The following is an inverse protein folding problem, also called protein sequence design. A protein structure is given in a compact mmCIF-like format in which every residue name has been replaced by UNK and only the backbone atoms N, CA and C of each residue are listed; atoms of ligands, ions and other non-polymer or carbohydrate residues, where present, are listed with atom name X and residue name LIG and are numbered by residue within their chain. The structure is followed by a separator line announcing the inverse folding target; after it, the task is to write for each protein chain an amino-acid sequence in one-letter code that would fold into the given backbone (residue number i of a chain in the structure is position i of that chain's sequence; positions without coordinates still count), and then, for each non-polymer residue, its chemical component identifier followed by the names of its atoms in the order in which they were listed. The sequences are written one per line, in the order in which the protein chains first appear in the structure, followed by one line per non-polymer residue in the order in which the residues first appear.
data_IF_069657066697
#
_entry.id   IF_069657066697
#
_cell.length_a   1.000
_cell.length_b   1.000
_cell.length_c   1.000
_cell.angle_alpha   90.00
_cell.angle_beta   90.00
_cell.angle_gamma   90.00
#
_symmetry.space_group_name_H-M   'P 1'
#
loop_
_entity.id
_entity.type
_entity.pdbx_description
1 polymer ?
#
# COMPACT_ATOMS: atom_id res chain seq x y z
N UNK A 1 -11.78 -26.50 -7.97
CA UNK A 1 -11.38 -26.19 -9.03
C UNK A 1 -12.99 -25.75 -9.80
N UNK A 2 -13.02 -24.96 -10.78
CA UNK A 2 -14.59 -24.53 -11.74
C UNK A 2 -14.89 -26.05 -12.19
N UNK A 3 -16.02 -25.81 -12.19
CA UNK A 3 -16.79 -27.38 -13.13
C UNK A 3 -15.82 -27.39 -14.74
N UNK A 4 -15.44 -26.61 -14.73
CA UNK A 4 -14.52 -26.37 -16.54
C UNK A 4 -13.04 -26.87 -15.91
N UNK A 5 -12.73 -26.51 -14.84
CA UNK A 5 -11.28 -26.51 -14.34
C UNK A 5 -10.27 -25.90 -14.78
N UNK A 6 -10.77 -24.30 -15.02
CA UNK A 6 -10.31 -23.27 -15.82
C UNK A 6 -9.97 -21.99 -14.63
N UNK A 7 -10.95 -22.16 -13.86
CA UNK A 7 -10.46 -21.57 -12.27
C UNK A 7 -9.99 -22.58 -11.19
N UNK A 8 -8.84 -22.10 -10.37
CA UNK A 8 -8.96 -22.75 -8.91
C UNK A 8 -9.45 -21.90 -8.38
N UNK A 9 -10.49 -22.55 -7.36
CA UNK A 9 -11.48 -21.83 -6.41
C UNK A 9 -11.34 -21.75 -5.15
N UNK A 10 -10.62 -22.88 -4.64
CA UNK A 10 -10.23 -23.42 -3.47
C UNK A 10 -9.05 -24.49 -2.77
N UNK A 11 -8.15 -23.93 -2.03
CA UNK A 11 -6.66 -24.83 -1.86
C UNK A 11 -7.06 -25.02 -0.32
N UNK A 12 -7.06 -26.78 0.25
CA UNK A 12 -7.32 -26.91 0.99
C UNK A 12 -6.11 -26.16 1.80
N UNK A 13 -5.86 -25.42 3.21
CA UNK A 13 -4.87 -24.43 4.05
C UNK A 13 -4.56 -25.61 4.85
N UNK A 14 -4.60 -27.18 4.96
CA UNK A 14 -3.61 -27.83 5.57
C UNK A 14 -2.77 -28.50 4.60
N UNK A 15 -2.98 -28.38 3.27
CA UNK A 15 -2.04 -29.13 2.26
C UNK A 15 -0.84 -28.02 2.71
N UNK A 16 0.58 -28.62 2.63
CA UNK A 16 1.84 -28.31 2.26
C UNK A 16 2.90 -28.25 1.49
N UNK A 17 3.44 -27.34 1.64
CA UNK A 17 4.93 -27.58 0.78
C UNK A 17 4.54 -27.07 -0.81
N UNK A 18 4.84 -27.66 -1.64
CA UNK A 18 4.91 -26.63 -3.06
C UNK A 18 3.69 -27.17 -4.22
N UNK A 19 3.02 -26.51 -4.88
CA UNK A 19 1.62 -26.70 -5.32
C UNK A 19 1.99 -26.27 -6.88
N UNK A 20 1.45 -26.49 -7.48
CA UNK A 20 1.49 -27.15 -9.24
C UNK A 20 0.55 -26.76 -9.35
N UNK A 21 0.35 -25.51 -10.33
CA UNK A 21 -1.09 -25.37 -10.56
C UNK A 21 -1.44 -26.15 -11.98
N UNK A 22 -2.14 -26.38 -12.64
CA UNK A 22 -2.67 -28.01 -13.87
C UNK A 22 -2.46 -26.23 -14.83
N UNK A 23 -2.28 -27.01 -16.50
CA UNK A 23 -2.30 -26.48 -17.75
C UNK A 23 -3.29 -26.13 -17.42
N UNK A 24 -3.60 -24.74 -18.06
CA UNK A 24 -5.16 -24.66 -18.88
C UNK A 24 -6.12 -23.91 -17.84
N UNK A 25 -5.64 -23.86 -16.80
CA UNK A 25 -6.13 -23.12 -15.60
C UNK A 25 -5.62 -21.04 -16.74
N UNK A 26 -6.67 -20.87 -16.19
CA UNK A 26 -6.76 -19.35 -16.61
C UNK A 26 -6.77 -18.46 -15.91
N UNK A 27 -7.69 -18.70 -14.57
CA UNK A 27 -7.93 -18.09 -13.62
C UNK A 27 -7.58 -18.60 -11.53
N UNK A 28 -6.24 -17.70 -11.18
CA UNK A 28 -6.49 -18.07 -9.88
C UNK A 28 -7.54 -16.83 -8.73
N UNK A 29 -8.62 -17.73 -8.54
CA UNK A 29 -9.66 -17.17 -8.13
C UNK A 29 -9.66 -16.74 -7.03
N UNK A 30 -10.83 -15.50 -6.42
CA UNK A 30 -10.86 -15.03 -5.04
C UNK A 30 -10.52 -15.99 -3.48
N UNK A 31 -9.79 -15.45 -3.04
CA UNK A 31 -9.52 -16.24 -1.77
C UNK A 31 -8.81 -18.14 -2.02
N UNK A 32 -8.44 -18.51 -3.33
CA UNK A 32 -8.36 -19.38 -3.46
C UNK A 32 -7.17 -20.60 -2.79
N UNK A 33 -6.42 -19.33 -2.04
CA UNK A 33 -4.61 -20.35 -1.57
C UNK A 33 -5.14 -18.88 0.25
N UNK A 34 -6.60 -18.88 0.28
CA UNK A 34 -6.16 -17.93 1.55
C UNK A 34 -6.11 -18.56 2.96
N UNK A 35 -5.28 -17.98 3.92
CA UNK A 35 -4.25 -18.68 4.77
C UNK A 35 -3.29 -20.41 4.71
N UNK A 36 -3.45 -20.45 3.68
CA UNK A 36 -2.32 -21.51 3.17
C UNK A 36 -1.00 -21.08 4.21
N UNK A 37 -1.17 -21.02 5.20
CA UNK A 37 0.18 -21.35 6.20
C UNK A 37 1.42 -21.55 5.61
N UNK A 38 1.09 -22.98 5.35
CA UNK A 38 2.25 -24.03 5.19
C UNK A 38 2.93 -24.23 3.49
N UNK A 39 2.14 -22.99 2.63
CA UNK A 39 2.11 -23.40 1.56
C UNK A 39 3.89 -22.40 1.06
N UNK A 40 4.67 -23.09 0.58
CA UNK A 40 6.17 -22.62 0.50
C UNK A 40 6.27 -22.11 -1.00
N UNK A 41 5.78 -22.95 -1.98
CA UNK A 41 5.87 -22.17 -3.22
C UNK A 41 4.89 -22.34 -4.28
N UNK A 42 4.59 -22.36 -5.07
CA UNK A 42 3.56 -22.08 -6.11
C UNK A 42 3.94 -22.10 -7.40
N UNK A 43 3.38 -23.15 -8.70
CA UNK A 43 4.19 -22.93 -9.83
C UNK A 43 2.88 -22.74 -10.93
N UNK A 44 3.09 -21.32 -11.18
CA UNK A 44 1.60 -21.21 -11.79
C UNK A 44 2.04 -21.00 -13.59
N UNK A 45 1.02 -21.62 -14.45
CA UNK A 45 0.92 -22.00 -15.56
C UNK A 45 1.27 -20.78 -16.44
N UNK A 46 1.77 -20.77 -17.49
CA UNK A 46 1.64 -19.54 -18.58
C UNK A 46 0.28 -19.23 -19.17
N UNK A 47 -0.67 -20.25 -18.84
CA UNK A 47 -2.08 -20.07 -19.08
C UNK A 47 -3.16 -19.24 -18.02
N UNK A 48 -2.58 -18.49 -16.82
CA UNK A 48 -3.02 -17.65 -15.91
C UNK A 48 -3.05 -16.41 -16.26
N UNK A 49 -4.10 -15.68 -16.56
CA UNK A 49 -4.20 -14.72 -16.79
C UNK A 49 -4.18 -13.70 -15.68
N UNK A 50 -5.15 -14.23 -15.08
CA UNK A 50 -5.47 -13.38 -13.40
C UNK A 50 -5.29 -13.53 -12.23
N UNK A 51 -4.91 -13.26 -11.01
CA UNK A 51 -4.53 -13.57 -9.60
C UNK A 51 -5.72 -12.54 -9.18
N UNK A 52 -6.89 -13.21 -8.55
CA UNK A 52 -7.79 -12.37 -7.94
C UNK A 52 -7.72 -12.14 -6.60
N UNK A 53 -8.77 -11.32 -6.29
CA UNK A 53 -8.41 -10.37 -4.89
C UNK A 53 -8.34 -11.52 -3.54
N UNK A 54 -7.38 -11.70 -2.47
CA UNK A 54 -6.81 -12.20 -1.57
C UNK A 54 -6.67 -13.28 -1.86
N UNK A 55 -6.11 -13.78 -3.05
CA UNK A 55 -6.29 -14.86 -3.53
C UNK A 55 -5.17 -16.00 -2.89
N UNK A 56 -3.57 -15.37 -2.54
CA UNK A 56 -2.98 -15.85 -1.40
C UNK A 56 -2.75 -15.38 -0.14
N UNK A 57 -3.70 -14.66 0.43
CA UNK A 57 -3.48 -13.88 1.52
C UNK A 57 -3.51 -14.63 2.71
N UNK A 58 -2.52 -13.98 3.17
CA UNK A 58 -1.97 -15.09 4.83
C UNK A 58 -1.06 -16.07 4.27
N UNK A 59 -0.57 -16.01 2.97
CA UNK A 59 0.56 -17.36 3.03
C UNK A 59 1.59 -17.24 3.39
N UNK A 60 2.03 -17.40 4.92
CA UNK A 60 2.54 -16.69 5.75
C UNK A 60 4.23 -17.30 5.01
N UNK A 61 4.00 -18.34 4.88
CA UNK A 61 5.23 -19.34 4.54
C UNK A 61 5.99 -19.04 3.03
N UNK A 62 4.97 -18.87 2.29
CA UNK A 62 5.19 -18.60 0.71
C UNK A 62 6.51 -17.63 0.64
N UNK A 63 7.47 -18.65 -0.20
CA UNK A 63 8.49 -17.62 0.12
C UNK A 63 9.19 -17.17 -1.45
N UNK A 64 8.64 -17.88 -2.40
CA UNK A 64 8.85 -17.73 -4.40
C UNK A 64 7.85 -17.60 -4.66
N UNK A 65 7.62 -16.92 -5.41
CA UNK A 65 6.24 -16.91 -7.25
C UNK A 65 6.90 -16.41 -8.19
N UNK A 66 6.48 -17.06 -9.02
CA UNK A 66 7.35 -16.41 -10.41
C UNK A 66 5.80 -16.49 -10.94
N UNK A 67 5.53 -14.98 -11.61
CA UNK A 67 4.32 -14.83 -12.58
C UNK A 67 4.69 -15.25 -14.01
N UNK A 68 3.69 -15.77 -14.51
CA UNK A 68 3.77 -15.85 -15.94
C UNK A 68 3.71 -15.18 -16.89
N UNK A 69 4.51 -15.45 -17.75
CA UNK A 69 3.98 -13.53 -19.44
C UNK A 69 2.63 -13.27 -19.59
N UNK A 70 1.85 -14.30 -19.26
CA UNK A 70 0.60 -13.93 -19.99
C UNK A 70 0.03 -13.11 -18.99
N UNK A 71 0.24 -13.54 -17.47
CA UNK A 71 -0.76 -12.68 -15.98
C UNK A 71 -0.86 -11.53 -16.91
N UNK A 72 -2.05 -10.80 -16.89
CA UNK A 72 -2.34 -9.12 -17.08
C UNK A 72 -3.02 -8.36 -14.94
N UNK A 73 -2.71 -8.91 -14.28
CA UNK A 73 -3.92 -8.88 -13.55
C UNK A 73 -3.43 -8.86 -11.90
N UNK A 74 -3.86 -8.64 -11.21
CA UNK A 74 -3.00 -9.02 -9.61
C UNK A 74 -3.98 -8.37 -8.89
N UNK A 75 -4.70 -9.26 -8.08
CA UNK A 75 -6.25 -8.14 -7.22
C UNK A 75 -6.13 -8.01 -5.93
N UNK A 76 -6.76 -7.19 -5.54
CA UNK A 76 -6.69 -6.29 -4.14
C UNK A 76 -6.25 -7.45 -3.24
N UNK A 77 -5.11 -7.24 -2.57
CA UNK A 77 -4.70 -8.23 -0.62
C UNK A 77 -4.30 -9.40 -1.37
N UNK A 78 -4.32 -9.44 -2.84
CA UNK A 78 -3.64 -11.07 -3.41
C UNK A 78 -2.78 -11.54 -2.61
N UNK A 79 -1.67 -10.96 -2.13
CA UNK A 79 -0.58 -11.24 -1.06
C UNK A 79 -0.40 -10.72 0.01
N UNK A 80 -1.20 -10.00 0.47
CA UNK A 80 -1.36 -9.39 1.68
C UNK A 80 -0.98 -10.63 3.16
N UNK A 81 0.34 -10.03 3.46
CA UNK A 81 0.78 -11.02 4.69
C UNK A 81 1.60 -12.05 4.32
N UNK A 82 2.15 -12.17 3.40
CA UNK A 82 2.71 -13.02 2.59
C UNK A 82 3.96 -12.61 2.97
N UNK A 83 4.18 -13.21 4.22
CA UNK A 83 5.57 -12.68 5.02
C UNK A 83 6.80 -13.53 4.67
N UNK A 84 7.05 -15.02 4.12
CA UNK A 84 7.86 -15.13 2.93
C UNK A 84 8.71 -14.37 2.07
N UNK A 85 7.50 -14.02 1.45
CA UNK A 85 8.31 -13.13 0.23
C UNK A 85 9.50 -12.05 -0.05
N UNK A 86 10.49 -12.26 -0.57
CA UNK A 86 11.84 -11.58 -0.20
C UNK A 86 11.73 -10.40 -1.51
N UNK A 87 11.46 -10.90 -2.59
CA UNK A 87 11.02 -9.92 -3.87
C UNK A 87 10.07 -10.52 -5.12
N UNK A 88 9.74 -9.46 -5.62
CA UNK A 88 8.53 -9.67 -6.42
C UNK A 88 8.91 -9.33 -7.99
N UNK A 89 8.74 -10.15 -9.14
CA UNK A 89 9.44 -9.59 -10.32
C UNK A 89 7.69 -9.37 -10.82
N UNK A 90 7.54 -8.21 -11.65
CA UNK A 90 6.40 -8.05 -12.40
C UNK A 90 6.73 -7.89 -14.34
N UNK A 91 6.12 -8.84 -14.44
CA UNK A 91 6.52 -9.24 -15.99
C UNK A 91 6.01 -8.02 -16.88
N UNK A 92 6.21 -8.12 -17.86
CA UNK A 92 5.79 -7.15 -18.93
C UNK A 92 4.53 -7.05 -19.39
N UNK A 93 3.70 -8.24 -19.21
CA UNK A 93 1.68 -8.20 -19.02
C UNK A 93 1.14 -7.93 -18.42
N UNK A 94 1.63 -8.07 -17.20
CA UNK A 94 1.00 -6.89 -15.69
C UNK A 94 0.65 -5.57 -15.97
N UNK A 95 -0.46 -4.97 -16.48
CA UNK A 95 -0.94 -3.53 -16.28
C UNK A 95 -1.77 -3.40 -15.36
N UNK A 96 -2.47 -4.63 -14.20
CA UNK A 96 -3.28 -4.09 -13.00
C UNK A 96 -2.86 -4.36 -12.24
N UNK A 97 -2.42 -3.72 -11.06
CA UNK A 97 -1.88 -4.60 -9.85
C UNK A 97 -3.12 -3.64 -8.64
N UNK A 98 -3.84 -4.19 -7.99
CA UNK A 98 -5.00 -3.47 -6.93
C UNK A 98 -5.52 -2.57 -7.74
N UNK A 99 -5.93 -2.97 -9.05
CA UNK A 99 -6.91 -2.21 -9.70
C UNK A 99 -7.63 -1.22 -9.20
N UNK A 100 -7.96 0.55 -9.48
CA UNK A 100 -9.34 1.09 -9.03
C UNK A 100 -9.86 0.79 -8.18
N UNK A 101 -10.44 0.96 -7.07
CA UNK A 101 -11.14 1.03 -5.85
C UNK A 101 -12.62 1.66 -6.41
N UNK A 102 -13.47 0.97 -7.76
CA UNK A 102 -15.24 1.26 -7.56
C UNK A 102 -15.70 1.27 -6.31
N UNK A 103 -15.83 2.74 -5.38
CA UNK A 103 -16.33 2.52 -4.66
C UNK A 103 -17.43 2.04 -4.20
N UNK A 104 -17.59 1.08 -3.60
CA UNK A 104 -18.49 0.16 -2.44
C UNK A 104 -18.97 1.24 -1.00
N UNK A 105 -19.92 1.44 -1.11
CA UNK A 105 -20.14 2.66 -0.35
C UNK A 105 -20.48 1.49 1.11
N UNK A 106 -19.80 1.96 2.14
CA UNK A 106 -19.17 0.80 3.44
C UNK A 106 -18.14 -0.11 3.42
N UNK A 107 -17.32 0.25 2.91
CA UNK A 107 -16.31 -0.59 2.74
C UNK A 107 -14.93 0.49 3.72
N UNK A 108 -14.65 1.11 4.36
CA UNK A 108 -13.87 1.47 4.72
C UNK A 108 -12.78 0.29 5.35
N UNK A 109 -11.57 0.73 4.72
CA UNK A 109 -10.39 -0.29 5.23
C UNK A 109 -10.19 -1.41 4.90
N UNK A 110 -10.79 -2.25 3.88
CA UNK A 110 -10.63 -3.43 3.12
C UNK A 110 -10.27 -3.63 2.37
N UNK A 111 -10.07 -3.04 1.27
CA UNK A 111 -9.00 -3.00 0.21
C UNK A 111 -7.46 -2.47 -0.28
N UNK A 112 -6.41 -3.73 0.88
CA UNK A 112 -5.09 -3.23 1.08
C UNK A 112 -4.20 -3.28 -0.47
N UNK A 113 -3.13 -2.46 -0.31
CA UNK A 113 -2.65 -3.01 -1.59
C UNK A 113 -1.85 -4.34 -1.88
N UNK A 114 -2.01 -5.07 -3.06
CA UNK A 114 -1.97 -6.11 -3.45
C UNK A 114 -0.87 -7.19 -2.59
N UNK A 115 0.49 -6.09 -1.78
CA UNK A 115 1.60 -6.96 -1.43
C UNK A 115 1.12 -5.93 -0.07
N UNK A 116 0.51 -5.46 0.52
CA UNK A 116 0.40 -5.28 2.43
C UNK A 116 1.06 -6.47 3.22
N UNK A 117 1.90 -5.52 4.04
CA UNK A 117 1.87 -6.41 4.77
C UNK A 117 3.41 -7.82 4.39
N UNK A 118 3.75 -7.53 3.30
CA UNK A 118 4.97 -8.34 2.95
C UNK A 118 6.18 -7.81 3.74
N UNK A 119 5.87 -8.28 4.90
CA UNK A 119 7.33 -8.13 5.93
C UNK A 119 8.87 -7.75 5.23
N UNK A 120 8.93 -9.19 4.75
CA UNK A 120 10.28 -9.22 4.29
C UNK A 120 10.67 -8.84 2.71
N UNK A 121 9.14 -8.48 2.26
CA UNK A 121 9.33 -8.60 0.72
C UNK A 121 10.58 -6.85 0.79
N UNK A 122 11.58 -6.72 -0.12
CA UNK A 122 12.60 -5.78 -0.36
C UNK A 122 12.94 -5.18 -1.46
N UNK A 123 12.66 -5.51 -2.64
CA UNK A 123 12.35 -5.14 -3.47
C UNK A 123 11.36 -5.50 -4.80
N UNK A 124 11.11 -4.57 -5.79
CA UNK A 124 10.06 -5.19 -7.00
C UNK A 124 11.44 -5.01 -7.80
N UNK A 125 11.28 -5.94 -8.98
CA UNK A 125 11.40 -5.72 -10.09
C UNK A 125 10.72 -5.43 -11.49
N UNK A 126 10.90 -5.42 -12.35
CA UNK A 126 9.80 -4.49 -13.47
C UNK A 126 10.49 -5.03 -15.03
N UNK A 127 9.99 -6.04 -15.74
CA UNK A 127 10.24 -6.21 -17.30
C UNK A 127 10.42 -4.63 -17.70
N UNK A 128 11.66 -4.72 -18.50
CA UNK A 128 11.72 -3.03 -18.85
C UNK A 128 11.14 -2.88 -20.18
N UNK A 129 10.43 -3.75 -20.67
CA UNK A 129 9.32 -3.44 -21.82
C UNK A 129 7.69 -3.60 -21.34
N UNK A 130 7.69 -3.11 -19.61
CA UNK A 130 6.34 -3.16 -19.08
C UNK A 130 5.85 -1.75 -19.14
N UNK A 131 4.64 -1.59 -19.99
CA UNK A 131 3.96 -0.41 -20.37
C UNK A 131 3.35 0.30 -19.59
N UNK A 132 3.47 0.13 -17.80
CA UNK A 132 2.76 0.18 -17.00
C UNK A 132 3.77 0.93 -15.87
N UNK A 133 4.22 -0.89 -15.83
CA UNK A 133 5.20 0.37 -14.19
C UNK A 133 6.44 0.71 -14.81
N UNK A 134 7.21 0.51 -13.40
CA UNK A 134 8.80 0.84 -13.75
C UNK A 134 9.50 1.11 -12.00
N UNK A 135 10.85 0.46 -11.50
CA UNK A 135 10.95 0.87 -10.41
C UNK A 135 12.53 1.67 -10.40
N UNK A 136 12.59 2.25 -8.91
CA UNK A 136 13.51 3.06 -8.67
C UNK A 136 14.14 2.42 -7.66
N UNK A 137 15.55 1.97 -7.67
CA UNK A 137 15.81 1.18 -6.79
C UNK A 137 15.32 -0.16 -5.64
N UNK A 138 14.52 -0.93 -6.42
CA UNK A 138 13.64 -1.57 -6.32
C UNK A 138 12.13 -1.07 -5.46
N UNK A 139 12.06 -0.06 -5.59
CA UNK A 139 10.77 0.76 -5.07
C UNK A 139 10.13 0.75 -6.61
N UNK A 140 8.34 0.63 -6.47
CA UNK A 140 7.68 0.33 -7.76
C UNK A 140 6.76 1.79 -8.02
N UNK A 141 6.96 1.81 -9.08
CA UNK A 141 6.13 3.55 -9.74
C UNK A 141 5.37 3.13 -11.00
N UNK A 142 4.55 4.07 -11.16
CA UNK A 142 3.93 4.13 -12.36
C UNK A 142 5.38 4.26 -13.69
N UNK A 143 5.13 3.93 -14.75
CA UNK A 143 5.91 4.37 -15.90
C UNK A 143 6.67 5.45 -15.90
N UNK A 144 5.98 6.41 -16.21
CA UNK A 144 7.11 7.94 -15.89
C UNK A 144 7.27 8.06 -14.85
N UNK A 145 7.55 7.48 -13.23
CA UNK A 145 8.02 7.46 -12.26
C UNK A 145 7.65 8.62 -11.54
N UNK A 146 6.59 9.42 -11.64
CA UNK A 146 5.61 10.48 -11.44
C UNK A 146 4.86 10.08 -10.51
N UNK A 147 4.57 8.64 -10.22
CA UNK A 147 3.73 8.26 -8.69
C UNK A 147 3.86 7.13 -8.50
N UNK A 148 4.52 6.74 -6.93
CA UNK A 148 5.03 5.94 -5.92
C UNK A 148 3.70 5.00 -5.92
N UNK A 149 3.77 3.50 -6.25
CA UNK A 149 2.40 2.90 -6.07
C UNK A 149 2.91 2.00 -4.75
N UNK A 150 3.99 1.68 -4.90
CA UNK A 150 4.59 0.79 -3.84
C UNK A 150 5.53 0.29 -3.21
N UNK A 151 5.89 0.89 -1.79
CA UNK A 151 7.46 0.87 -0.60
C UNK A 151 7.35 -0.95 -0.40
N UNK A 152 8.83 -1.34 -0.67
CA UNK A 152 8.49 -2.67 -0.13
C UNK A 152 9.04 -2.50 1.25
N UNK A 153 7.98 -3.12 2.10
CA UNK A 153 7.97 -3.21 3.62
C UNK A 153 9.92 -3.46 4.50
N UNK A 154 10.28 -4.19 3.60
CA UNK A 154 12.19 -4.29 4.54
C UNK A 154 12.94 -3.82 3.17
N UNK A 155 12.79 -2.51 2.56
CA UNK A 155 13.78 -2.01 2.39
C UNK A 155 14.54 -1.45 3.37
N UNK A 156 14.08 -0.75 3.65
CA UNK A 156 15.11 0.05 4.65
C UNK A 156 14.24 1.36 5.57
N UNK A 157 14.45 1.52 6.66
CA UNK A 157 14.33 2.57 7.64
C UNK A 157 13.69 3.90 7.24
N UNK A 158 14.51 4.30 6.48
CA UNK A 158 14.12 5.83 5.90
C UNK A 158 14.16 5.75 4.42
N UNK A 159 13.63 6.48 4.11
CA UNK A 159 13.39 6.80 2.26
C UNK A 159 12.97 8.13 2.25
N UNK A 160 13.58 8.42 0.93
CA UNK A 160 13.73 10.17 0.47
C UNK A 160 12.96 9.98 -0.75
N UNK A 161 11.99 10.70 -1.10
CA UNK A 161 10.79 10.14 -2.28
C UNK A 161 12.06 11.39 -3.67
N UNK A 162 11.84 10.55 -4.47
CA UNK A 162 12.70 11.33 -5.22
C UNK A 162 11.78 12.21 -6.46
N UNK A 163 12.73 13.54 -6.66
CA UNK A 163 12.07 14.61 -7.20
C UNK A 163 11.20 14.17 -8.76
N UNK A 164 11.15 13.03 -9.39
CA UNK A 164 10.32 13.01 -10.19
C UNK A 164 8.77 12.54 -9.43
N UNK A 165 8.48 12.49 -8.60
CA UNK A 165 7.29 11.89 -8.02
C UNK A 165 6.35 13.37 -7.46
N UNK A 166 5.38 13.13 -7.98
CA UNK A 166 4.45 14.14 -8.38
C UNK A 166 3.34 13.55 -7.10
N UNK A 167 3.11 12.44 -6.86
CA UNK A 167 1.88 11.72 -6.22
C UNK A 167 2.21 10.35 -5.48
N UNK A 168 2.13 9.88 -4.12
CA UNK A 168 2.46 8.80 -3.86
C UNK A 168 0.97 8.61 -3.13
N UNK A 169 0.84 7.36 -4.23
CA UNK A 169 -0.03 6.60 -4.42
C UNK A 169 -1.05 6.01 -2.98
N UNK A 170 -2.30 5.59 -3.65
CA UNK A 170 -3.03 4.83 -2.47
C UNK A 170 -2.34 4.03 -1.90
N UNK A 171 -2.19 3.63 -0.63
CA UNK A 171 -1.44 2.30 0.45
C UNK A 171 -0.04 2.08 0.08
N UNK A 172 0.41 2.92 -0.36
CA UNK A 172 1.91 3.41 -1.20
C UNK A 172 3.18 3.07 -0.61
N UNK A 173 3.11 3.11 1.37
CA UNK A 173 3.46 2.38 2.61
C UNK A 173 2.95 1.41 2.97
N UNK A 174 1.92 1.25 2.71
CA UNK A 174 0.57 0.71 4.17
C UNK A 174 1.09 -0.52 4.40
N UNK A 175 1.64 -0.40 5.66
CA UNK A 175 2.33 -1.37 6.88
C UNK A 175 3.48 -1.76 6.85
N UNK A 176 4.39 -0.29 6.39
CA UNK A 176 5.73 -0.49 6.31
C UNK A 176 5.77 -0.29 7.68
N UNK A 177 6.00 -1.48 8.12
CA UNK A 177 6.32 -1.37 10.12
C UNK A 177 7.66 -1.46 10.42
N UNK A 178 8.62 -1.19 9.44
CA UNK A 178 10.22 -1.08 9.97
C UNK A 178 10.53 0.93 9.46
N UNK A 179 9.53 1.41 8.58
CA UNK A 179 9.96 2.46 8.35
C UNK A 179 9.85 3.62 9.23
N UNK A 180 10.89 4.65 9.37
CA UNK A 180 10.96 5.13 10.69
C UNK A 180 11.01 6.35 10.02
N UNK A 181 11.32 6.94 9.05
CA UNK A 181 11.50 8.31 8.34
C UNK A 181 11.22 8.82 6.72
N UNK A 182 10.51 9.65 6.31
CA UNK A 182 10.41 9.38 5.44
C UNK A 182 10.62 11.10 5.21
N UNK A 183 11.88 11.58 4.11
CA UNK A 183 11.44 12.90 3.06
C UNK A 183 11.03 12.99 1.86
N UNK A 184 9.85 13.78 2.23
CA UNK A 184 8.82 14.00 1.24
C UNK A 184 9.86 15.14 -0.10
N UNK A 185 9.87 15.12 -1.21
CA UNK A 185 10.65 15.70 -1.57
C UNK A 185 9.25 17.01 -1.85
N UNK A 186 10.20 18.30 -2.97
CA UNK A 186 9.35 19.65 -2.93
C UNK A 186 8.59 19.54 -4.36
N UNK A 187 8.76 18.13 -5.66
CA UNK A 187 7.88 17.99 -6.38
C UNK A 187 6.61 17.20 -6.23
N UNK A 188 6.43 16.30 -5.05
CA UNK A 188 5.18 15.64 -4.17
C UNK A 188 4.11 16.94 -3.96
N UNK A 189 2.99 16.66 -4.84
CA UNK A 189 1.61 17.85 -4.92
C UNK A 189 0.57 16.99 -4.02
N UNK A 190 0.54 15.78 -4.19
CA UNK A 190 -0.71 14.41 -3.50
C UNK A 190 0.13 13.60 -2.86
N UNK A 191 -0.31 13.37 -1.52
CA UNK A 191 -0.29 12.16 -0.79
C UNK A 191 -1.78 11.75 -0.84
N UNK A 192 -2.18 10.20 -1.21
CA UNK A 192 -3.27 9.75 -1.57
C UNK A 192 -3.79 9.10 -0.14
N UNK A 193 -5.26 8.58 -0.56
CA UNK A 193 -5.42 7.68 0.65
C UNK A 193 -4.70 6.75 1.57
N UNK A 194 -4.56 6.48 2.53
CA UNK A 194 -4.32 5.54 3.79
C UNK A 194 -2.33 5.66 3.19
N UNK A 195 -2.09 6.53 2.49
CA UNK A 195 -0.41 6.47 1.90
C UNK A 195 0.40 5.54 2.93
N UNK A 196 0.24 5.55 3.75
CA UNK A 196 1.21 5.43 5.00
C UNK A 196 0.50 5.18 6.70
N UNK A 197 -0.81 4.34 5.99
CA UNK A 197 -1.30 3.55 7.06
C UNK A 197 -0.94 2.57 7.86
N UNK A 198 -0.81 2.50 9.54
CA UNK A 198 -0.27 1.54 9.81
C UNK A 198 1.60 1.39 9.43
N UNK A 199 2.03 2.27 9.35
CA UNK A 199 3.55 2.59 9.71
C UNK A 199 3.40 2.83 11.20
N UNK A 200 3.57 1.83 11.75
CA UNK A 200 3.73 1.78 13.43
C UNK A 200 4.88 2.09 14.08
N UNK A 201 6.45 2.16 12.97
CA UNK A 201 7.63 2.57 13.60
C UNK A 201 7.58 3.80 12.96
N UNK A 202 6.81 4.75 11.80
CA UNK A 202 6.91 5.90 11.58
C UNK A 202 7.05 7.41 12.40
N UNK A 203 8.77 7.96 12.73
CA UNK A 203 8.93 9.19 13.87
C UNK A 203 8.70 10.46 13.43
N UNK A 204 8.71 10.62 12.10
CA UNK A 204 9.24 11.54 11.96
C UNK A 204 8.96 11.35 10.11
N UNK A 205 8.13 12.85 9.62
CA UNK A 205 7.94 13.07 7.86
C UNK A 205 8.09 14.31 7.90
N UNK A 206 9.13 14.65 6.72
CA UNK A 206 9.04 15.84 6.22
C UNK A 206 8.48 16.38 5.10
N UNK A 207 7.66 17.10 5.08
CA UNK A 207 6.75 16.89 4.24
C UNK A 207 7.13 18.39 3.20
N UNK A 208 7.64 18.06 1.66
CA UNK A 208 7.63 19.06 0.79
C UNK A 208 6.55 20.11 0.77
N UNK A 209 7.31 21.39 0.76
CA UNK A 209 6.76 22.71 0.86
C UNK A 209 5.43 22.98 -0.75
N UNK A 210 5.57 22.16 -1.33
CA UNK A 210 4.20 21.99 -2.24
C UNK A 210 3.43 21.12 -1.94
N UNK A 211 3.17 20.28 -1.08
CA UNK A 211 2.25 19.52 -0.99
C UNK A 211 1.07 20.32 -0.61
N UNK A 212 -0.05 19.68 -1.41
CA UNK A 212 -1.23 20.66 -1.67
C UNK A 212 -2.21 20.00 -0.91
N UNK A 213 -2.46 18.43 -0.97
CA UNK A 213 -3.46 17.33 -0.62
C UNK A 213 -2.66 16.35 0.59
N UNK A 214 -3.41 16.58 1.24
CA UNK A 214 -2.86 14.79 2.54
C UNK A 214 -4.27 14.75 2.21
N UNK A 215 -4.75 13.08 1.94
CA UNK A 215 -6.16 12.41 1.94
C UNK A 215 -6.16 11.84 2.98
N UNK A 216 -7.64 11.06 2.74
CA UNK A 216 -8.05 10.28 3.81
C UNK A 216 -7.38 9.51 4.07
N UNK A 217 -7.16 9.34 5.56
CA UNK A 217 -6.69 8.32 6.43
C UNK A 217 -4.97 8.19 5.81
N UNK A 218 -4.28 9.32 5.44
CA UNK A 218 -2.83 9.44 4.79
C UNK A 218 -1.75 8.55 5.86
N UNK A 219 -1.98 8.96 6.86
CA UNK A 219 -1.15 9.00 8.57
C UNK A 219 -2.00 8.06 9.48
N UNK A 220 -3.22 7.25 8.76
CA UNK A 220 -4.11 6.37 9.89
C UNK A 220 -3.11 5.31 11.03
N UNK A 221 -3.10 5.62 12.29
CA UNK A 221 -2.53 4.13 12.80
C UNK A 221 -1.07 4.78 12.59
N UNK A 222 -0.24 5.65 12.49
CA UNK A 222 0.65 5.75 12.30
C UNK A 222 1.89 6.21 14.15
N UNK A 223 1.41 5.14 14.85
CA UNK A 223 1.59 5.12 16.37
C UNK A 223 2.59 5.69 17.04
N UNK A 224 3.70 5.57 16.38
CA UNK A 224 4.76 6.28 16.67
C UNK A 224 5.34 7.81 16.31
N UNK A 225 4.20 8.63 15.57
CA UNK A 225 4.69 9.67 14.73
C UNK A 225 4.09 10.91 15.57
N UNK A 226 5.53 11.31 16.48
CA UNK A 226 5.91 12.11 17.59
C UNK A 226 5.28 14.03 17.02
N UNK A 227 5.64 13.94 15.72
CA UNK A 227 5.58 15.28 15.08
C UNK A 227 5.23 15.35 13.59
N UNK A 228 4.69 15.87 12.94
CA UNK A 228 4.47 16.35 11.55
C UNK A 228 4.04 18.47 11.56
N UNK A 229 5.03 18.66 10.63
CA UNK A 229 4.95 20.01 9.82
C UNK A 229 3.86 20.10 8.64
N UNK A 230 2.61 20.40 8.78
CA UNK A 230 1.71 21.01 7.41
C UNK A 230 2.29 22.46 7.14
N UNK A 231 2.48 21.72 5.48
CA UNK A 231 2.79 23.29 4.86
C UNK A 231 1.58 24.05 4.90
N UNK A 232 1.78 25.43 4.43
CA UNK A 232 0.74 26.14 4.63
C UNK A 232 -0.16 26.43 2.84
N UNK A 233 0.39 25.48 1.95
CA UNK A 233 -0.37 25.06 0.64
C UNK A 233 -1.25 24.10 1.38
N UNK A 234 -1.26 23.19 2.86
CA UNK A 234 -2.50 22.61 2.83
C UNK A 234 -4.00 23.84 3.47
N UNK A 235 -5.25 23.73 2.88
CA UNK A 235 -6.77 23.98 2.96
C UNK A 235 -7.38 23.32 3.55
N UNK A 236 -7.33 21.81 3.76
CA UNK A 236 -7.98 20.66 4.11
C UNK A 236 -7.21 19.88 4.96
N UNK A 237 -7.76 19.44 6.25
CA UNK A 237 -7.33 18.46 7.30
C UNK A 237 -8.23 17.28 7.17
N UNK A 238 -8.13 16.33 6.00
CA UNK A 238 -8.80 15.21 5.66
C UNK A 238 -9.36 14.18 6.42
N UNK A 239 -10.45 13.42 6.87
CA UNK A 239 -10.83 13.04 7.93
C UNK A 239 -10.16 11.89 8.11
N UNK A 240 -10.23 11.58 9.35
CA UNK A 240 -8.72 9.90 9.63
C UNK A 240 -7.80 10.16 9.69
N UNK A 241 -7.05 11.39 8.81
CA UNK A 241 -5.50 11.89 8.57
C UNK A 241 -4.93 11.49 9.72
N UNK A 242 -4.56 11.70 10.92
CA UNK A 242 -3.78 11.18 11.70
C UNK A 242 -4.13 10.51 13.04
N UNK A 243 -5.63 9.99 12.59
CA UNK A 243 -6.47 9.01 13.60
C UNK A 243 -5.46 7.94 14.25
N UNK A 244 -5.34 7.66 15.29
CA UNK A 244 -4.61 6.85 15.84
C UNK A 244 -3.18 7.14 16.15
N UNK A 245 -2.87 8.18 15.82
CA UNK A 245 -0.97 9.06 15.85
C UNK A 245 -0.99 8.56 17.30
N UNK A 246 -0.74 8.34 17.70
CA UNK A 246 -1.02 8.05 19.51
C UNK A 246 0.50 8.48 19.79
N UNK A 247 1.61 9.23 19.60
CA UNK A 247 2.93 9.54 19.91
C UNK A 247 3.15 10.99 19.31
N UNK A 248 1.66 11.64 18.76
CA UNK A 248 1.52 12.92 18.88
C UNK A 248 1.54 13.70 19.57
N UNK A 249 2.79 14.64 19.66
CA UNK A 249 2.51 15.31 21.07
C UNK A 249 2.16 16.78 20.49
N UNK A 250 2.29 17.32 19.31
CA UNK A 250 1.98 18.81 19.08
C UNK A 250 1.84 18.64 17.19
N UNK A 251 1.02 19.69 16.75
CA UNK A 251 0.50 19.20 15.61
C UNK A 251 0.14 21.49 15.59
N UNK A 252 1.18 21.81 14.56
CA UNK A 252 0.76 23.15 13.85
C UNK A 252 0.17 23.43 12.94
N UNK A 253 -1.43 23.71 13.11
CA UNK A 253 -1.98 23.67 11.84
C UNK A 253 -2.12 25.44 11.24
N UNK A 254 -2.01 25.33 9.73
CA UNK A 254 -1.52 26.85 9.49
C UNK A 254 -2.65 27.16 8.92
N UNK A 255 -2.56 28.83 9.08
CA UNK A 255 -3.33 29.78 8.87
C UNK A 255 -4.26 29.53 7.25
N UNK A 256 -3.51 28.93 6.22
CA UNK A 256 -3.96 28.07 5.25
C UNK A 256 -5.49 27.02 5.60
N UNK A 257 -5.41 26.51 6.37
CA UNK A 257 -6.30 25.28 6.85
C UNK A 257 -7.62 26.06 6.86
N UNK A 258 -8.89 25.47 6.22
CA UNK A 258 -10.02 26.06 6.45
C UNK A 258 -11.42 24.88 6.71
N UNK A 259 -10.82 23.57 6.91
CA UNK A 259 -11.72 22.66 7.25
C UNK A 259 -10.99 21.66 8.08
N UNK A 260 -11.47 20.49 8.82
CA UNK A 260 -10.93 20.10 9.36
C UNK A 260 -12.16 18.66 9.85
N UNK A 261 -12.02 17.76 9.03
CA UNK A 261 -12.94 16.60 8.66
C UNK A 261 -12.65 16.03 9.94
N UNK A 262 -14.15 15.19 9.79
CA UNK A 262 -14.20 14.12 11.30
C UNK A 262 -12.83 12.94 11.17
N UNK A 263 -12.75 12.60 12.69
CA UNK A 263 -11.74 11.86 13.56
C UNK A 263 -10.33 12.36 12.97
N UNK A 264 -10.18 13.49 12.31
CA UNK A 264 -8.76 14.16 11.32
C UNK A 264 -7.81 13.21 13.42
N UNK A 265 -7.72 13.62 14.45
CA UNK A 265 -7.01 13.43 15.17
C UNK A 265 -7.52 12.69 16.23
N UNK A 266 -8.67 11.67 16.48
CA UNK A 266 -9.44 10.90 17.08
C UNK A 266 -7.49 10.04 17.68
N UNK A 267 -7.76 9.60 18.66
CA UNK A 267 -6.98 8.23 19.48
C UNK A 267 -5.23 8.95 19.47
N UNK A 268 -5.23 10.54 19.24
CA UNK A 268 -3.97 11.13 19.17
C UNK A 268 -3.83 11.24 20.95
N UNK A 269 -3.36 10.38 21.43
CA UNK A 269 -3.40 9.73 23.11
C UNK A 269 -2.44 11.29 23.91
N UNK A 270 -1.26 11.38 23.56
CA UNK A 270 -0.43 12.23 23.70
C UNK A 270 -0.51 13.46 23.19
N UNK A 271 -1.61 14.13 22.39
CA UNK A 271 -1.90 15.38 21.68
C UNK A 271 -2.16 16.03 23.09
N UNK A 272 -2.04 17.19 23.70
CA UNK A 272 -2.12 17.70 25.09
C UNK A 272 -3.15 18.54 24.84
N UNK A 273 -3.20 19.39 23.58
CA UNK A 273 -3.43 20.75 23.11
C UNK A 273 -3.34 21.00 21.57
N UNK A 274 -4.34 21.48 21.25
CA UNK A 274 -4.73 22.08 19.55
C UNK A 274 -4.52 23.47 19.30
N UNK A 275 -3.77 24.23 18.89
CA UNK A 275 -4.10 25.47 17.99
C UNK A 275 -4.99 25.56 16.83
N UNK A 276 -6.59 25.62 16.99
CA UNK A 276 -7.45 25.48 16.06
C UNK A 276 -7.39 27.33 15.85
N UNK A 277 -6.50 27.71 13.92
CA UNK A 277 -6.55 29.02 13.50
C UNK A 277 -8.11 29.33 13.42
N UNK A 278 -7.97 30.96 13.35
CA UNK A 278 -9.10 31.44 12.68
C UNK A 278 -9.34 31.46 11.50
N UNK A 279 -8.90 30.92 10.82
CA UNK A 279 -8.76 30.40 9.34
C UNK A 279 -9.81 28.96 9.05
N UNK A 280 -10.05 28.42 10.36
CA UNK A 280 -10.80 27.34 10.23
C UNK A 280 -12.28 27.61 10.44
N UNK A 281 -12.79 27.51 9.61
CA UNK A 281 -14.59 28.08 9.44
C UNK A 281 -14.97 26.41 9.70
N UNK A 282 -14.93 25.28 9.34
CA UNK A 282 -15.17 23.93 9.61
C UNK A 282 -15.11 23.12 9.90
N UNK A 283 -15.57 22.28 11.28
CA UNK A 283 -14.82 21.47 12.14
C UNK A 283 -15.83 20.11 12.06
N UNK A 284 -15.57 18.89 11.89
CA UNK A 284 -16.63 17.87 12.04
C UNK A 284 -16.56 16.78 13.05
#
# INVERSE_FOLDING_TARGET
FSKDKTEVTVFPPGKSDNYNIPDGTSKIGKTAFFYCTNLISVTIPNSVLSIEEEAFKGCQSLTNITFPNGLTTIGYSAFEGCKGLTAITIPASVTSIAPDFIEKPGRYGSNMWAFSGCKNLKKFTVADDNPRYSTIDGVLFNKEKTELIGYPNAKSPTYSIPNSVITIGENAFERCSDLTSVVISASVAKIDNFAFTYCSSLKSVTLGKNVTSIEFGAFYNCENLASINIPNSITVINSSTFEYCKSLTSINIPNSVQTIYSHAFDGCENLSSINIPNSVINVD
#
